data_IF_633382499278
#
_entry.id   IF_633382499278
#
_cell.length_a   1.000
_cell.length_b   1.000
_cell.length_c   1.000
_cell.angle_alpha   90.00
_cell.angle_beta   90.00
_cell.angle_gamma   90.00
#
_symmetry.space_group_name_H-M   'P 1'
#
loop_
_entity.id
_entity.type
_entity.pdbx_description
1 polymer ?
#
# COMPACT_ATOMS: atom_id res chain seq x y z
N UNK A 1 11.32 41.17 26.94
CA UNK A 1 10.09 40.41 27.06
C UNK A 1 9.91 39.83 26.37
N UNK A 2 9.15 38.57 26.59
CA UNK A 2 9.09 37.74 26.90
C UNK A 2 9.05 36.35 25.40
N UNK A 3 10.02 35.80 25.32
CA UNK A 3 10.21 34.76 23.81
C UNK A 3 9.09 33.63 24.24
N UNK A 4 8.09 33.30 23.50
CA UNK A 4 7.52 32.46 23.43
C UNK A 4 7.58 31.48 23.24
N UNK A 5 8.57 30.14 24.08
CA UNK A 5 8.05 29.08 24.07
C UNK A 5 7.28 28.54 23.68
N UNK A 6 7.28 27.81 22.28
CA UNK A 6 6.70 27.30 21.34
C UNK A 6 6.60 25.61 22.41
N UNK A 7 5.56 25.59 23.17
CA UNK A 7 5.63 24.07 24.05
C UNK A 7 5.53 23.08 22.59
N UNK A 8 6.31 22.34 22.39
CA UNK A 8 7.07 21.29 21.28
C UNK A 8 5.93 20.09 21.91
N UNK A 9 5.07 20.16 22.32
CA UNK A 9 4.49 18.45 22.59
C UNK A 9 4.80 17.27 21.88
N UNK A 10 6.15 16.87 22.61
CA UNK A 10 6.85 15.73 22.15
C UNK A 10 6.12 14.37 22.84
N UNK A 11 5.20 14.24 22.87
CA UNK A 11 4.13 13.24 23.66
C UNK A 11 2.87 12.59 22.47
N UNK A 12 3.18 11.46 22.07
CA UNK A 12 1.97 10.55 21.73
C UNK A 12 0.73 11.06 21.64
N UNK A 13 -0.13 11.02 20.66
CA UNK A 13 -1.88 11.31 21.44
C UNK A 13 -2.64 10.15 21.39
N UNK A 14 -2.99 10.25 22.88
CA UNK A 14 -3.74 9.05 23.56
C UNK A 14 -4.13 8.03 22.19
N UNK A 15 -4.78 8.52 21.15
CA UNK A 15 -5.45 7.78 20.04
C UNK A 15 -3.76 7.40 19.39
N UNK A 16 -3.06 7.90 18.97
CA UNK A 16 -1.91 6.83 18.52
C UNK A 16 -0.86 5.80 19.41
N UNK A 17 -1.54 6.24 20.52
CA UNK A 17 -0.90 5.19 21.76
C UNK A 17 -2.07 3.51 21.80
N UNK A 18 -3.03 4.03 22.20
CA UNK A 18 -3.81 3.42 21.60
C UNK A 18 -4.10 2.26 20.63
N UNK A 19 -4.35 3.25 19.23
CA UNK A 19 -3.59 2.51 17.86
C UNK A 19 -2.47 1.43 18.12
N UNK A 20 -1.62 1.94 18.37
CA UNK A 20 0.03 0.91 18.63
C UNK A 20 0.04 0.09 19.30
N UNK A 21 -0.86 -0.14 19.98
CA UNK A 21 -0.81 -1.02 21.39
C UNK A 21 -2.09 -1.95 20.52
N UNK A 22 -3.09 -1.81 20.03
CA UNK A 22 -3.83 -2.61 19.02
C UNK A 22 -2.99 -2.98 18.08
N UNK A 23 -2.34 -2.77 17.24
CA UNK A 23 -1.35 -3.28 16.31
C UNK A 23 -0.24 -4.51 16.85
N UNK A 24 0.19 -4.05 18.22
CA UNK A 24 0.99 -4.85 18.99
C UNK A 24 -0.03 -6.08 19.57
N UNK A 25 -0.92 -5.89 20.01
CA UNK A 25 -1.80 -6.84 20.51
C UNK A 25 -2.32 -7.51 19.43
N UNK A 26 -2.62 -7.30 18.20
CA UNK A 26 -2.82 -8.26 17.26
C UNK A 26 -1.92 -8.91 16.84
N UNK A 27 -0.66 -8.18 16.53
CA UNK A 27 0.21 -8.79 15.84
C UNK A 27 1.43 -9.90 17.00
N UNK A 28 1.04 -10.06 18.24
CA UNK A 28 1.95 -10.54 19.16
C UNK A 28 0.89 -11.68 19.28
N UNK A 29 -0.43 -11.49 19.91
CA UNK A 29 -1.51 -12.29 20.54
C UNK A 29 -2.07 -12.77 19.28
N UNK A 30 -2.39 -11.67 18.34
CA UNK A 30 -2.76 -12.60 17.35
C UNK A 30 -1.87 -13.85 16.31
N UNK A 31 -0.95 -13.57 16.55
CA UNK A 31 -0.22 -14.49 15.66
C UNK A 31 0.28 -15.51 16.45
N UNK A 32 0.12 -15.72 17.56
CA UNK A 32 0.65 -17.13 18.77
C UNK A 32 -0.69 -17.66 18.91
N UNK A 33 -2.18 -17.43 18.68
CA UNK A 33 -3.63 -17.92 18.84
C UNK A 33 -3.45 -18.49 17.45
N UNK A 34 -3.25 -17.79 16.24
CA UNK A 34 -2.90 -18.65 15.05
C UNK A 34 -1.86 -19.60 15.01
N UNK A 35 -1.00 -19.26 15.31
CA UNK A 35 0.48 -20.48 15.63
C UNK A 35 -0.41 -21.64 16.45
N UNK A 36 -0.94 -21.39 16.87
CA UNK A 36 -1.86 -22.58 18.08
C UNK A 36 -2.96 -23.26 17.25
N UNK A 37 -3.34 -22.78 16.69
CA UNK A 37 -4.33 -23.26 15.44
C UNK A 37 -3.15 -24.04 14.28
N UNK A 38 -1.91 -23.60 13.73
CA UNK A 38 -1.38 -24.51 12.96
C UNK A 38 -1.00 -25.97 13.81
N UNK A 39 -0.65 -26.20 15.13
CA UNK A 39 -0.09 -27.32 15.50
C UNK A 39 1.00 -27.66 15.16
N UNK A 40 1.95 -26.04 14.93
CA UNK A 40 3.41 -26.05 15.01
C UNK A 40 4.29 -25.47 16.07
N UNK A 41 4.47 -26.02 16.61
CA UNK A 41 5.88 -25.22 17.73
C UNK A 41 7.03 -25.14 17.66
N UNK A 42 7.80 -24.27 18.51
CA UNK A 42 9.48 -23.56 17.53
C UNK A 42 10.22 -25.00 17.50
N UNK A 43 9.85 -26.45 18.50
CA UNK A 43 10.49 -27.61 18.60
C UNK A 43 10.91 -28.19 17.19
N UNK A 44 9.29 -27.86 16.90
CA UNK A 44 8.63 -29.24 15.64
C UNK A 44 9.09 -28.14 14.39
N UNK A 45 9.05 -26.91 14.33
CA UNK A 45 9.32 -25.91 13.43
C UNK A 45 10.89 -26.22 12.73
N UNK A 46 11.61 -25.80 13.80
CA UNK A 46 13.35 -26.50 13.71
C UNK A 46 14.08 -27.74 13.54
N UNK A 47 13.06 -28.61 14.16
CA UNK A 47 13.77 -30.20 13.30
C UNK A 47 13.21 -30.62 11.98
N UNK A 48 11.94 -29.87 11.16
CA UNK A 48 11.69 -30.29 10.01
C UNK A 48 12.31 -29.20 9.31
N UNK A 49 13.28 -29.27 7.72
CA UNK A 49 13.17 -28.62 6.11
C UNK A 49 12.02 -27.94 6.43
N UNK A 50 11.49 -26.92 5.54
CA UNK A 50 10.48 -26.72 4.80
C UNK A 50 9.75 -27.48 3.79
N UNK A 51 10.14 -28.39 3.14
CA UNK A 51 10.19 -29.52 1.78
C UNK A 51 9.96 -30.77 2.50
N UNK A 52 10.44 -30.76 3.73
CA UNK A 52 10.72 -32.20 4.23
C UNK A 52 9.09 -32.04 5.15
N UNK A 53 8.09 -31.17 5.60
CA UNK A 53 7.47 -31.12 6.02
C UNK A 53 6.23 -31.70 5.20
N UNK A 54 5.27 -32.46 5.95
CA UNK A 54 4.24 -33.32 5.10
C UNK A 54 2.71 -31.76 5.17
N UNK A 55 2.96 -30.60 5.56
CA UNK A 55 2.33 -29.99 5.42
C UNK A 55 2.41 -28.27 5.12
N UNK A 56 3.54 -28.46 4.00
CA UNK A 56 4.30 -27.08 3.55
C UNK A 56 3.32 -26.23 3.92
N UNK A 57 1.76 -25.93 3.33
CA UNK A 57 1.11 -24.84 4.00
C UNK A 57 1.39 -24.30 5.23
N UNK A 58 1.20 -25.31 6.20
CA UNK A 58 1.47 -24.63 7.83
C UNK A 58 3.06 -23.85 8.15
N UNK A 59 3.85 -24.59 7.58
CA UNK A 59 5.25 -24.03 7.37
C UNK A 59 5.19 -22.70 6.60
N UNK A 60 4.60 -22.10 5.77
CA UNK A 60 4.81 -21.35 5.05
C UNK A 60 4.41 -20.18 6.09
N UNK A 61 2.65 -20.72 6.68
CA UNK A 61 1.66 -19.60 7.33
C UNK A 61 3.01 -19.28 8.60
N UNK A 62 3.47 -20.70 9.52
CA UNK A 62 4.23 -20.31 10.88
C UNK A 62 5.38 -18.97 10.28
N UNK A 63 6.01 -19.12 9.50
CA UNK A 63 7.03 -18.08 9.01
C UNK A 63 6.50 -16.57 8.48
N UNK A 64 5.56 -16.74 8.22
CA UNK A 64 4.57 -15.50 8.13
C UNK A 64 4.14 -14.76 9.84
N UNK A 65 3.66 -15.65 10.47
CA UNK A 65 3.45 -15.48 11.71
C UNK A 65 4.88 -14.76 12.61
N UNK A 66 5.94 -15.57 12.54
CA UNK A 66 7.03 -14.92 12.57
C UNK A 66 7.40 -13.32 12.36
N UNK A 67 7.51 -13.31 10.62
CA UNK A 67 7.74 -11.66 10.46
C UNK A 67 6.68 -10.64 11.06
N UNK A 68 5.76 -11.46 11.14
CA UNK A 68 4.33 -10.51 12.23
C UNK A 68 4.63 -10.12 13.43
N UNK A 69 5.29 -10.78 14.12
CA UNK A 69 6.10 -11.09 15.87
C UNK A 69 7.10 -9.65 15.49
N UNK A 70 8.27 -10.42 14.32
CA UNK A 70 9.52 -9.39 14.41
C UNK A 70 8.65 -7.55 13.92
N UNK A 71 7.96 -7.71 13.19
CA UNK A 71 7.41 -6.64 13.11
C UNK A 71 6.72 -6.02 14.08
N UNK A 72 5.60 -6.41 15.00
CA UNK A 72 5.49 -5.72 16.28
C UNK A 72 6.14 -5.49 17.28
N UNK A 73 7.36 -6.12 17.79
CA UNK A 73 8.25 -5.69 18.57
C UNK A 73 9.16 -4.82 17.74
N UNK A 74 9.27 -4.25 16.63
CA UNK A 74 10.02 -3.37 16.23
C UNK A 74 9.42 -1.92 16.35
N UNK A 75 7.37 -2.11 16.37
CA UNK A 75 6.53 -1.08 16.47
C UNK A 75 7.34 -0.32 18.33
N UNK A 76 7.54 -1.78 19.14
CA UNK A 76 7.42 -1.52 20.50
C UNK A 76 8.73 -0.39 20.44
N UNK A 77 9.94 -0.67 19.81
CA UNK A 77 11.03 -0.12 20.00
C UNK A 77 10.52 1.51 19.24
N UNK A 78 10.16 1.90 18.40
CA UNK A 78 9.79 2.80 17.73
C UNK A 78 8.74 3.66 18.51
N UNK A 79 8.00 2.96 19.47
CA UNK A 79 7.05 3.85 20.25
C UNK A 79 7.84 4.43 21.38
N UNK A 80 8.63 3.51 21.88
CA UNK A 80 10.12 4.28 22.78
C UNK A 80 10.64 4.93 22.50
N UNK A 81 11.40 5.15 21.25
CA UNK A 81 12.12 5.97 21.10
C UNK A 81 11.52 7.47 20.67
N UNK A 82 9.74 7.51 20.18
CA UNK A 82 8.69 8.70 19.93
C UNK A 82 8.61 9.00 21.59
N UNK A 83 8.63 8.97 22.26
CA UNK A 83 8.05 8.77 23.99
C UNK A 83 9.33 9.44 24.46
N UNK A 84 10.69 9.79 23.87
CA UNK A 84 11.41 10.23 24.65
C UNK A 84 11.90 11.23 24.37
N UNK A 85 11.66 12.48 25.22
CA UNK A 85 11.92 13.76 25.85
C UNK A 85 12.74 14.63 25.07
N UNK A 86 13.89 14.17 25.71
CA UNK A 86 15.97 14.66 24.93
C UNK A 86 16.25 14.09 24.11
N UNK A 87 16.35 14.97 22.83
CA UNK A 87 17.03 14.02 21.29
C UNK A 87 18.44 14.54 21.20
N UNK A 88 19.53 13.97 21.19
CA UNK A 88 20.58 14.42 21.08
C UNK A 88 21.11 14.97 19.76
N UNK A 89 22.01 15.48 19.64
CA UNK A 89 22.87 16.22 18.13
C UNK A 89 22.83 14.61 16.99
N UNK A 90 22.34 13.51 17.08
CA UNK A 90 22.89 12.77 16.40
C UNK A 90 21.28 12.22 15.36
N UNK A 91 20.09 13.16 16.03
CA UNK A 91 18.72 13.42 15.73
C UNK A 91 18.67 12.34 14.08
N UNK A 92 19.41 13.21 13.45
CA UNK A 92 18.92 12.64 11.98
C UNK A 92 19.45 11.18 11.55
N UNK A 93 20.27 10.53 12.02
CA UNK A 93 21.11 9.82 12.28
C UNK A 93 20.05 8.63 12.30
N UNK A 94 19.81 8.98 13.99
CA UNK A 94 18.39 7.88 14.44
C UNK A 94 17.14 7.92 13.84
N UNK A 95 16.94 8.91 13.43
CA UNK A 95 15.47 9.23 12.37
C UNK A 95 15.56 8.48 11.00
N UNK A 96 16.89 8.25 10.33
CA UNK A 96 17.10 7.89 9.63
C UNK A 96 17.16 6.21 9.12
N UNK A 97 17.95 5.67 10.54
CA UNK A 97 17.73 4.25 11.20
C UNK A 97 16.62 3.50 11.33
N UNK A 98 15.47 4.25 11.87
CA UNK A 98 14.42 4.01 11.95
C UNK A 98 13.31 4.14 11.01
N UNK A 99 13.43 5.00 9.50
CA UNK A 99 13.14 4.81 8.78
C UNK A 99 13.16 3.85 7.81
N UNK A 100 14.71 3.48 7.90
CA UNK A 100 15.30 2.24 6.88
C UNK A 100 14.92 1.29 7.27
N UNK A 101 14.87 1.01 8.96
CA UNK A 101 14.07 -0.31 9.71
C UNK A 101 12.83 -0.33 9.24
N UNK A 102 12.00 0.52 9.44
CA UNK A 102 10.74 0.69 8.78
C UNK A 102 10.50 0.41 7.61
N UNK A 103 11.15 0.41 6.68
CA UNK A 103 10.67 0.59 5.18
C UNK A 103 11.33 -0.75 4.68
N UNK A 104 12.30 -1.62 5.26
CA UNK A 104 13.02 -2.75 5.44
C UNK A 104 11.49 -3.84 5.77
N UNK A 105 10.96 -3.72 7.07
CA UNK A 105 10.06 -4.12 7.35
C UNK A 105 8.83 -3.77 6.81
N UNK A 106 8.11 -2.61 6.30
CA UNK A 106 7.51 -2.83 5.54
C UNK A 106 7.22 -3.50 3.88
N UNK A 107 8.39 -3.49 3.42
CA UNK A 107 8.88 -4.01 2.34
C UNK A 107 8.78 -5.77 2.33
N UNK A 108 9.20 -6.18 3.48
CA UNK A 108 9.12 -7.60 3.77
C UNK A 108 7.91 -7.99 3.92
N UNK A 109 7.04 -7.27 4.44
CA UNK A 109 5.48 -7.53 4.58
C UNK A 109 4.68 -7.42 3.83
N UNK A 110 4.77 -6.22 2.98
CA UNK A 110 4.19 -6.39 1.92
C UNK A 110 4.43 -7.66 0.19
N UNK A 111 5.36 -7.69 0.33
CA UNK A 111 6.42 -9.54 -0.24
C UNK A 111 5.16 -10.67 0.25
N UNK A 112 5.11 -10.68 1.70
CA UNK A 112 4.50 -11.71 2.33
C UNK A 112 3.04 -11.57 2.01
N UNK A 113 2.50 -10.48 1.79
CA UNK A 113 1.28 -10.23 1.70
C UNK A 113 0.35 -10.40 0.38
N UNK A 114 1.57 -10.00 -0.84
CA UNK A 114 1.25 -10.09 -2.38
C UNK A 114 1.47 -11.89 -2.13
N UNK A 115 2.49 -12.51 -1.65
CA UNK A 115 2.07 -13.63 -1.85
C UNK A 115 1.16 -14.76 -1.30
N UNK A 116 1.24 -14.30 -0.20
CA UNK A 116 0.00 -15.16 0.54
C UNK A 116 -1.75 -14.30 0.16
N UNK A 117 -1.68 -13.86 -0.62
CA UNK A 117 -3.08 -13.06 -1.35
C UNK A 117 -2.84 -14.08 -2.78
N UNK A 118 -2.05 -13.84 -3.22
CA UNK A 118 -1.88 -15.51 -4.76
C UNK A 118 -2.10 -16.47 -4.43
N UNK A 119 -1.67 -16.91 -3.30
CA UNK A 119 -1.73 -18.09 -2.25
C UNK A 119 -3.18 -18.63 -2.31
N UNK A 120 -4.15 -17.36 -1.93
CA UNK A 120 -5.44 -17.65 -2.18
C UNK A 120 -6.28 -18.03 -3.07
N UNK A 121 -5.60 -18.28 -4.20
CA UNK A 121 -5.84 -19.15 -5.78
C UNK A 121 -5.35 -20.27 -5.99
N UNK A 122 -4.40 -20.58 -5.07
CA UNK A 122 -3.83 -21.81 -4.90
C UNK A 122 -3.40 -22.26 -3.57
N UNK A 123 -4.69 -22.70 -3.04
CA UNK A 123 -4.86 -22.86 -1.49
C UNK A 123 -4.66 -24.34 -1.58
N UNK A 124 -3.69 -25.06 -1.69
CA UNK A 124 -3.70 -26.48 -1.38
C UNK A 124 -1.96 -26.67 -1.18
N UNK A 125 -1.32 -27.96 -0.96
CA UNK A 125 -0.04 -28.22 -0.13
C UNK A 125 0.67 -28.52 -1.33
N UNK A 126 0.51 -28.73 -2.79
CA UNK A 126 0.95 -29.11 -3.78
C UNK A 126 1.79 -27.50 -4.36
N UNK A 127 0.92 -26.60 -3.99
CA UNK A 127 1.37 -25.41 -4.71
C UNK A 127 2.46 -24.55 -3.43
N UNK A 128 2.18 -25.02 -2.44
CA UNK A 128 3.34 -24.46 -1.04
C UNK A 128 4.44 -25.70 -1.50
N UNK A 129 4.19 -26.46 -1.41
CA UNK A 129 4.96 -27.57 -1.73
C UNK A 129 6.55 -27.18 -2.90
N UNK A 130 5.55 -26.85 -4.27
CA UNK A 130 6.38 -26.67 -5.40
C UNK A 130 6.88 -25.53 -5.14
N UNK A 131 5.78 -24.34 -4.94
CA UNK A 131 7.07 -22.96 -4.22
C UNK A 131 8.09 -23.41 -3.57
N UNK A 132 8.50 -23.99 -2.34
CA UNK A 132 9.56 -24.13 -1.48
C UNK A 132 10.64 -24.95 -2.17
N UNK A 133 10.16 -26.11 -3.27
CA UNK A 133 11.57 -26.45 -3.93
C UNK A 133 12.01 -26.26 -4.60
N UNK A 134 10.96 -24.76 -5.72
CA UNK A 134 11.55 -23.79 -6.84
C UNK A 134 12.62 -23.31 -6.45
N UNK A 135 12.13 -22.63 -4.67
CA UNK A 135 13.26 -21.11 -4.10
C UNK A 135 14.70 -22.10 -3.51
N UNK A 136 14.19 -23.84 -3.31
CA UNK A 136 15.27 -24.07 -2.79
C UNK A 136 16.45 -24.86 -3.97
N UNK A 137 15.81 -25.41 -5.05
CA UNK A 137 16.57 -25.19 -6.60
C UNK A 137 17.07 -24.30 -7.20
N UNK A 138 16.78 -22.72 -6.60
CA UNK A 138 17.58 -21.60 -7.13
C UNK A 138 18.42 -21.53 -6.37
N UNK A 139 18.59 -21.26 -5.05
CA UNK A 139 19.52 -21.42 -4.08
C UNK A 139 20.67 -22.71 -4.50
N UNK A 140 20.38 -23.60 -5.07
CA UNK A 140 21.17 -24.82 -5.28
C UNK A 140 21.97 -24.42 -6.95
N UNK A 141 21.17 -23.62 -7.41
CA UNK A 141 21.78 -23.35 -8.37
C UNK A 141 22.86 -22.15 -8.61
N UNK A 142 21.85 -20.88 -7.69
CA UNK A 142 22.88 -19.78 -7.10
C UNK A 142 24.28 -20.42 -6.54
N UNK A 143 24.09 -20.90 -5.81
CA UNK A 143 25.80 -20.93 -4.59
C UNK A 143 26.53 -22.31 -5.24
N UNK A 144 25.98 -23.04 -6.89
CA UNK A 144 26.69 -23.72 -7.74
C UNK A 144 27.60 -22.80 -8.66
N UNK A 145 26.72 -21.61 -9.19
CA UNK A 145 27.30 -20.65 -10.30
C UNK A 145 28.17 -19.75 -9.12
N UNK A 146 28.48 -19.13 -7.92
CA UNK A 146 29.00 -18.99 -7.16
C UNK A 146 30.33 -19.13 -6.84
N UNK A 147 29.73 -20.88 -6.11
CA UNK A 147 31.42 -21.48 -6.23
C UNK A 147 32.17 -22.09 -7.20
N UNK A 148 31.90 -21.95 -8.64
CA UNK A 148 32.24 -22.02 -9.83
C UNK A 148 32.83 -20.60 -9.89
N UNK A 149 32.38 -19.41 -9.57
CA UNK A 149 32.78 -18.33 -10.25
C UNK A 149 34.16 -17.85 -9.78
N UNK A 150 33.67 -18.05 -8.01
CA UNK A 150 34.58 -17.51 -7.00
C UNK A 150 35.70 -18.48 -6.96
N UNK A 151 35.29 -20.19 -6.81
CA UNK A 151 36.37 -20.67 -6.41
C UNK A 151 37.15 -21.82 -7.65
N UNK A 152 36.30 -22.01 -8.44
CA UNK A 152 36.35 -23.02 -9.72
C UNK A 152 36.06 -24.58 -9.98
N UNK A 153 35.19 -24.38 -8.78
CA UNK A 153 34.63 -25.74 -8.41
C UNK A 153 33.03 -25.72 -8.48
N UNK A 154 32.65 -27.61 -8.52
CA UNK A 154 30.97 -27.46 -8.48
C UNK A 154 31.25 -28.94 -7.30
N UNK A 155 30.01 -28.30 -6.71
CA UNK A 155 30.03 -29.34 -5.62
C UNK A 155 29.17 -30.39 -5.92
N UNK A 156 29.61 -31.94 -5.68
CA UNK A 156 28.43 -32.88 -6.52
C UNK A 156 27.22 -33.51 -5.47
N UNK A 157 27.40 -32.85 -4.23
CA UNK A 157 26.43 -33.01 -3.18
C UNK A 157 24.85 -31.86 -3.60
N UNK A 158 25.40 -30.60 -4.16
CA UNK A 158 24.28 -29.54 -4.57
C UNK A 158 23.67 -30.10 -6.05
N UNK A 159 24.46 -30.40 -6.59
CA UNK A 159 24.35 -31.10 -7.70
C UNK A 159 23.26 -32.53 -7.80
N UNK A 160 23.80 -32.90 -6.95
CA UNK A 160 22.62 -33.93 -6.22
C UNK A 160 21.43 -33.71 -5.70
N UNK A 161 21.40 -32.50 -4.90
CA UNK A 161 20.40 -31.98 -4.29
C UNK A 161 19.13 -31.35 -5.10
N UNK A 162 20.11 -31.00 -6.34
CA UNK A 162 19.25 -30.10 -7.17
C UNK A 162 18.25 -31.18 -8.66
N UNK A 163 19.13 -32.28 -8.33
CA UNK A 163 18.41 -33.50 -9.28
C UNK A 163 17.42 -34.20 -8.11
N UNK A 164 17.32 -33.45 -7.22
CA UNK A 164 16.50 -34.70 -5.85
C UNK A 164 14.75 -33.70 -6.31
N UNK A 165 15.41 -32.25 -6.41
CA UNK A 165 14.21 -31.12 -6.45
C UNK A 165 13.52 -31.03 -7.58
N UNK A 166 14.38 -31.36 -9.28
CA UNK A 166 13.88 -31.43 -9.87
C UNK A 166 12.35 -32.65 -9.97
N UNK A 167 13.40 -33.94 -9.51
CA UNK A 167 12.45 -35.08 -9.27
C UNK A 167 10.91 -34.83 -8.58
N UNK A 168 11.35 -34.17 -7.63
CA UNK A 168 10.10 -33.75 -6.73
C UNK A 168 8.70 -32.57 -7.21
N UNK A 169 9.83 -31.72 -7.94
CA UNK A 169 8.76 -30.75 -8.96
C UNK A 169 7.99 -31.73 -9.75
N UNK A 170 8.91 -32.26 -10.38
CA UNK A 170 8.23 -33.32 -11.64
C UNK A 170 7.24 -34.02 -11.08
N UNK A 171 7.22 -34.77 -10.00
CA UNK A 171 6.12 -35.64 -9.21
C UNK A 171 4.73 -34.50 -9.09
N UNK A 172 5.01 -33.68 -8.26
CA UNK A 172 4.51 -32.98 -8.20
C UNK A 172 3.09 -32.27 -9.31
N UNK A 173 3.78 -32.12 -10.81
CA UNK A 173 3.34 -31.75 -11.67
C UNK A 173 2.58 -32.93 -12.67
N UNK A 174 3.20 -34.22 -12.46
CA UNK A 174 2.56 -35.23 -12.47
C UNK A 174 1.05 -35.85 -11.46
N UNK A 175 1.40 -35.44 -10.37
CA UNK A 175 -0.04 -35.40 -9.57
C UNK A 175 -1.25 -34.65 -9.80
N UNK A 176 -1.09 -33.55 -10.91
CA UNK A 176 -1.89 -32.61 -11.15
C UNK A 176 -1.74 -31.21 -10.93
N UNK A 177 -0.64 -31.04 -10.79
CA UNK A 177 0.10 -29.32 -10.05
C UNK A 177 0.20 -28.74 -11.24
N UNK A 178 -1.09 -28.00 -12.16
CA UNK A 178 -0.70 -27.26 -13.65
C UNK A 178 -0.02 -26.12 -13.49
N UNK A 179 0.81 -26.08 -14.63
CA UNK A 179 2.41 -24.88 -14.42
C UNK A 179 1.84 -23.90 -14.21
N UNK A 180 0.39 -23.56 -14.93
CA UNK A 180 0.08 -22.03 -15.33
C UNK A 180 -0.56 -21.66 -14.19
N UNK A 181 -0.74 -22.65 -13.08
CA UNK A 181 -1.53 -21.57 -11.91
C UNK A 181 -0.26 -21.41 -11.08
N UNK A 182 1.44 -21.77 -11.44
CA UNK A 182 2.24 -21.35 -10.54
C UNK A 182 2.63 -19.80 -10.76
N UNK A 183 1.30 -18.84 -10.03
CA UNK A 183 1.95 -17.36 -10.16
C UNK A 183 3.45 -16.73 -10.08
N UNK A 184 4.41 -17.94 -8.98
CA UNK A 184 5.18 -17.65 -8.35
C UNK A 184 6.72 -17.58 -10.09
N UNK A 185 6.17 -18.60 -11.21
CA UNK A 185 7.12 -18.66 -12.39
C UNK A 185 6.63 -17.46 -13.27
N UNK A 186 7.90 -17.07 -13.97
CA UNK A 186 7.56 -16.41 -14.89
C UNK A 186 7.09 -16.92 -16.66
N UNK A 187 5.80 -16.43 -16.88
CA UNK A 187 4.96 -17.40 -17.44
C UNK A 187 4.43 -18.51 -17.30
N UNK A 188 4.39 -18.98 -16.25
CA UNK A 188 4.01 -20.65 -15.49
C UNK A 188 4.60 -21.66 -16.74
N UNK A 189 5.84 -21.07 -16.72
CA UNK A 189 6.97 -22.40 -17.33
C UNK A 189 6.83 -23.59 -16.88
N UNK A 190 6.57 -25.05 -17.60
CA UNK A 190 7.05 -26.47 -16.99
C UNK A 190 8.54 -26.59 -16.56
N UNK A 191 8.43 -27.55 -15.50
CA UNK A 191 9.84 -28.10 -14.87
C UNK A 191 10.93 -27.94 -16.37
N UNK A 192 11.89 -27.04 -16.48
CA UNK A 192 12.92 -26.99 -16.88
C UNK A 192 14.42 -27.65 -16.38
N UNK A 193 14.69 -28.78 -16.82
CA UNK A 193 16.29 -29.64 -16.08
C UNK A 193 17.25 -28.54 -16.32
N UNK A 194 17.15 -27.60 -17.27
CA UNK A 194 17.86 -26.36 -16.73
C UNK A 194 17.92 -25.60 -15.92
N UNK A 195 17.20 -25.35 -15.08
CA UNK A 195 16.95 -24.66 -13.62
C UNK A 195 17.52 -25.47 -12.47
N UNK A 196 18.26 -26.61 -12.68
CA UNK A 196 19.20 -27.11 -11.53
C UNK A 196 20.41 -26.18 -11.67
N UNK A 197 20.71 -26.13 -12.94
CA UNK A 197 21.62 -25.59 -13.43
C UNK A 197 22.04 -24.16 -13.69
N UNK A 198 20.89 -23.33 -13.81
CA UNK A 198 20.25 -21.98 -14.38
C UNK A 198 19.71 -21.50 -13.42
N UNK A 199 19.37 -20.45 -12.74
CA UNK A 199 18.92 -19.72 -12.14
C UNK A 199 17.09 -19.89 -12.51
N UNK A 200 16.21 -20.21 -11.49
CA UNK A 200 14.74 -20.10 -11.59
C UNK A 200 13.91 -19.02 -12.23
N UNK A 201 13.22 -18.90 -13.41
CA UNK A 201 12.91 -17.73 -13.32
C UNK A 201 11.37 -17.47 -12.95
N UNK A 202 11.86 -16.77 -11.78
CA UNK A 202 10.63 -15.96 -10.52
C UNK A 202 10.19 -15.00 -11.20
N UNK A 203 8.98 -15.06 -11.15
CA UNK A 203 7.92 -13.83 -11.33
C UNK A 203 8.51 -12.21 -10.18
N UNK A 204 8.47 -11.22 -11.06
CA UNK A 204 8.86 -10.34 -10.18
C UNK A 204 7.67 -10.06 -8.96
N UNK A 205 8.05 -9.09 -8.22
CA UNK A 205 6.93 -8.36 -7.56
C UNK A 205 6.24 -7.71 -8.35
N UNK A 206 6.63 -6.96 -9.33
CA UNK A 206 5.74 -6.04 -10.35
C UNK A 206 4.64 -6.97 -10.79
N UNK A 207 5.32 -8.22 -11.30
CA UNK A 207 3.63 -9.09 -11.91
C UNK A 207 2.84 -9.82 -11.00
N UNK A 208 4.26 -9.97 -9.84
CA UNK A 208 3.24 -10.23 -8.60
C UNK A 208 1.88 -9.34 -8.76
N UNK A 209 2.53 -8.41 -8.20
CA UNK A 209 1.34 -7.22 -7.83
C UNK A 209 0.30 -7.17 -8.38
N UNK A 210 0.64 -7.00 -9.69
CA UNK A 210 -0.68 -6.89 -10.89
C UNK A 210 -1.80 -8.10 -10.58
N UNK A 211 -1.33 -9.24 -10.94
CA UNK A 211 -2.21 -10.49 -10.15
C UNK A 211 -3.09 -10.66 -9.44
N UNK A 212 -2.38 -9.72 -8.04
CA UNK A 212 -3.55 -9.82 -6.58
C UNK A 212 -4.42 -8.19 -7.20
N UNK A 213 -4.24 -7.49 -8.34
CA UNK A 213 -5.34 -6.59 -8.21
C UNK A 213 -6.58 -6.59 -8.38
N UNK A 214 -6.81 -7.76 -9.19
CA UNK A 214 -8.30 -8.05 -9.01
C UNK A 214 -8.61 -9.20 -7.66
N UNK A 215 -8.10 -9.41 -7.09
CA UNK A 215 -8.42 -10.61 -6.20
C UNK A 215 -8.28 -10.13 -4.83
N UNK A 216 -7.64 -9.66 -4.43
CA UNK A 216 -7.12 -8.66 -3.19
C UNK A 216 -8.23 -8.02 -2.44
N UNK A 217 -8.43 -7.78 -1.32
CA UNK A 217 -9.78 -7.24 -0.42
C UNK A 217 -9.14 -5.80 -0.59
N UNK A 218 -10.30 -4.96 -0.16
CA UNK A 218 -10.06 -3.58 -0.42
C UNK A 218 -9.26 -2.77 0.77
N UNK A 219 -8.98 -3.47 2.24
CA UNK A 219 -8.37 -3.72 2.89
C UNK A 219 -6.89 -4.14 2.71
N UNK A 220 -6.59 -4.49 2.00
CA UNK A 220 -5.23 -5.07 1.81
C UNK A 220 -4.50 -4.00 0.31
N UNK A 221 -5.42 -3.58 -0.41
CA UNK A 221 -5.11 -2.88 -1.34
C UNK A 221 -4.85 -1.44 -1.04
N UNK A 222 -5.50 -0.98 0.29
CA UNK A 222 -5.60 0.34 0.57
C UNK A 222 -3.94 0.32 1.61
N UNK A 223 -3.47 -0.49 2.05
CA UNK A 223 -2.37 -0.52 2.55
C UNK A 223 -1.13 -1.42 1.79
N UNK A 224 -1.21 -1.83 0.85
CA UNK A 224 -0.34 -2.17 -0.22
C UNK A 224 -0.15 -0.47 -0.92
N UNK A 225 -1.28 -0.13 -1.33
CA UNK A 225 -0.94 1.10 -1.84
C UNK A 225 -1.51 0.77 -3.38
N UNK A 226 -1.60 2.10 -4.17
CA UNK A 226 -2.25 2.00 -5.61
C UNK A 226 -1.83 1.78 -6.51
N UNK A 227 -0.67 1.53 -6.43
CA UNK A 227 0.88 0.83 -7.38
C UNK A 227 1.78 0.30 -7.01
N UNK A 228 2.31 -0.33 -7.76
CA UNK A 228 3.99 -0.37 -7.30
C UNK A 228 5.23 0.35 -6.84
N UNK A 229 5.00 1.28 -7.30
CA UNK A 229 5.83 2.43 -6.62
C UNK A 229 5.42 2.60 -5.19
N UNK A 230 4.10 2.69 -4.92
CA UNK A 230 3.92 2.93 -3.48
C UNK A 230 3.99 1.36 -2.85
N UNK A 231 3.39 0.24 -3.49
CA UNK A 231 3.65 -0.89 -2.70
C UNK A 231 5.22 -1.43 -2.61
N UNK A 232 6.41 -1.08 -3.31
CA UNK A 232 7.42 -1.39 -3.30
C UNK A 232 8.67 -0.48 -3.46
N UNK A 233 8.23 0.07 -4.79
CA UNK A 233 9.55 1.12 -4.93
C UNK A 233 9.53 2.25 -4.49
N UNK A 234 8.85 3.01 -3.22
CA UNK A 234 9.14 3.48 -2.55
C UNK A 234 10.20 3.12 -1.46
N UNK A 235 9.56 1.88 -0.99
CA UNK A 235 9.77 1.02 0.54
C UNK A 235 11.56 0.70 0.12
N UNK A 236 11.77 0.13 -1.62
CA UNK A 236 13.17 -0.54 -1.81
C UNK A 236 14.12 0.88 -2.32
N UNK A 237 13.72 1.63 -2.50
CA UNK A 237 14.57 2.67 -2.58
C UNK A 237 15.19 3.33 -1.11
N UNK A 238 14.75 3.72 -0.41
CA UNK A 238 15.31 3.46 1.08
C UNK A 238 16.28 2.91 1.65
N UNK A 239 16.00 1.17 1.37
CA UNK A 239 16.62 0.28 1.66
C UNK A 239 17.92 0.28 1.42
N UNK A 240 18.61 0.81 0.02
CA UNK A 240 19.51 0.79 -0.63
C UNK A 240 20.32 2.01 -0.36
N UNK A 241 21.49 1.77 -0.72
CA UNK A 241 22.92 3.17 -0.22
C UNK A 241 22.75 3.92 -1.35
N UNK A 242 21.95 5.19 -1.40
CA UNK A 242 21.65 5.94 -2.48
C UNK A 242 22.72 7.04 -2.30
N UNK A 243 23.70 7.32 -2.74
CA UNK A 243 24.71 8.50 -2.86
C UNK A 243 24.15 10.04 -2.88
N UNK A 244 23.07 9.87 -3.72
CA UNK A 244 22.49 11.40 -4.50
C UNK A 244 21.48 11.24 -3.55
N UNK A 245 20.86 11.12 -2.22
CA UNK A 245 20.24 11.46 -1.56
C UNK A 245 20.81 13.04 -0.88
N UNK A 246 20.06 13.65 -1.53
CA UNK A 246 20.12 15.32 -0.42
C UNK A 246 18.59 15.59 0.18
N UNK A 247 18.11 14.39 1.20
CA UNK A 247 16.85 14.64 1.71
C UNK A 247 17.73 15.02 3.28
N UNK A 248 17.69 16.57 3.26
CA UNK A 248 17.62 17.47 3.87
C UNK A 248 17.15 17.61 5.32
N UNK A 249 15.68 17.17 5.12
CA UNK A 249 14.82 17.31 6.32
C UNK A 249 13.84 15.77 6.61
N UNK A 250 14.49 15.40 7.49
CA UNK A 250 13.36 14.17 8.23
C UNK A 250 12.08 14.59 8.94
N UNK A 251 11.03 14.49 9.06
CA UNK A 251 10.11 14.95 9.88
C UNK A 251 9.53 14.14 10.80
N UNK A 252 9.37 14.17 12.00
CA UNK A 252 9.08 12.99 13.25
C UNK A 252 7.94 12.03 12.61
N UNK A 253 6.66 13.29 11.93
CA UNK A 253 5.54 12.41 11.15
C UNK A 253 6.19 11.67 10.49
N UNK A 254 6.90 11.82 9.55
CA UNK A 254 7.48 9.78 8.85
C UNK A 254 7.41 8.87 9.76
N UNK A 255 7.69 8.87 10.43
CA UNK A 255 8.07 7.67 11.74
C UNK A 255 6.93 7.27 11.74
N UNK A 256 6.38 8.17 12.74
CA UNK A 256 4.85 7.68 12.79
C UNK A 256 3.65 7.36 11.71
N UNK A 257 3.92 7.55 10.79
CA UNK A 257 3.55 7.01 9.55
C UNK A 257 3.69 5.51 8.99
N UNK A 258 5.37 5.57 9.34
CA UNK A 258 6.02 4.59 9.24
C UNK A 258 5.39 3.19 10.19
N UNK A 259 5.12 3.67 11.29
CA UNK A 259 4.40 3.03 12.39
C UNK A 259 3.06 2.40 11.95
N UNK A 260 2.48 3.38 11.57
CA UNK A 260 0.97 2.75 10.75
C UNK A 260 1.28 1.84 10.14
N UNK A 261 1.93 2.48 8.57
CA UNK A 261 2.04 1.65 7.49
C UNK A 261 3.02 0.06 7.84
N UNK A 262 3.17 -0.46 8.80
CA UNK A 262 3.76 -1.48 9.44
C UNK A 262 2.65 -2.29 10.24
N UNK A 263 2.13 -1.36 10.83
CA UNK A 263 0.53 -1.98 11.90
C UNK A 263 -0.09 -2.35 10.79
N UNK A 264 -0.55 -1.37 9.90
CA UNK A 264 -1.58 -1.60 9.05
C UNK A 264 -1.69 -3.25 7.67
N UNK A 265 -0.17 -3.05 7.52
CA UNK A 265 0.67 -4.51 7.04
C UNK A 265 0.47 -5.48 8.21
N UNK A 266 0.80 -5.60 9.18
CA UNK A 266 0.66 -6.83 10.20
C UNK A 266 -0.94 -6.88 10.37
N UNK A 267 -1.66 -6.49 9.99
CA UNK A 267 -3.10 -6.41 10.45
C UNK A 267 -4.07 -6.72 9.33
N UNK A 268 -3.59 -6.71 8.24
CA UNK A 268 -3.56 -7.49 6.62
C UNK A 268 -3.38 -9.04 6.43
N UNK A 269 -2.12 -8.69 7.12
CA UNK A 269 -1.51 -10.10 6.77
C UNK A 269 -2.06 -11.15 8.28
N UNK A 270 -2.55 -10.75 8.93
CA UNK A 270 -3.30 -11.48 10.36
C UNK A 270 -4.97 -11.99 9.83
N UNK A 271 -5.47 -10.80 9.09
CA UNK A 271 -6.61 -11.54 7.87
C UNK A 271 -6.58 -12.46 6.85
N UNK A 272 -5.21 -12.28 6.63
CA UNK A 272 -4.90 -13.13 5.09
C UNK A 272 -4.46 -14.48 5.56
N UNK A 273 -3.89 -14.70 6.42
CA UNK A 273 -3.49 -15.95 7.30
C UNK A 273 -5.02 -16.71 7.90
N UNK A 274 -5.63 -15.65 8.50
CA UNK A 274 -7.23 -16.51 9.16
C UNK A 274 -7.73 -17.79 7.89
N UNK A 275 -7.74 -16.40 6.38
CA UNK A 275 -8.18 -16.82 5.61
C UNK A 275 -7.83 -17.99 4.78
N UNK A 276 -6.34 -18.10 4.90
CA UNK A 276 -5.06 -19.07 3.89
C UNK A 276 -5.68 -20.67 5.20
N UNK A 277 -5.71 -20.46 6.18
CA UNK A 277 -6.34 -21.16 7.24
C UNK A 277 -7.57 -21.94 6.82
N UNK A 278 -8.57 -20.99 6.25
CA UNK A 278 -10.09 -21.24 6.35
C UNK A 278 -10.48 -21.46 8.13
N UNK A 279 -10.18 -20.74 9.10
CA UNK A 279 -10.14 -19.95 10.70
C UNK A 279 -9.95 -19.10 11.35
N UNK A 280 -10.77 -18.63 12.34
CA UNK A 280 -10.81 -17.45 12.84
C UNK A 280 -10.40 -18.02 14.47
N UNK A 281 -9.32 -17.79 14.70
CA UNK A 281 -9.23 -18.07 16.25
C UNK A 281 -9.97 -17.21 17.15
N UNK A 282 -10.57 -17.57 18.58
CA UNK A 282 -11.21 -17.13 19.39
C UNK A 282 -9.82 -15.67 20.09
N UNK A 283 -10.60 -15.17 20.87
CA UNK A 283 -9.59 -14.16 21.69
C UNK A 283 -9.64 -12.86 20.60
N UNK A 284 -8.30 -12.41 20.35
CA UNK A 284 -7.95 -11.18 19.80
C UNK A 284 -8.09 -11.77 18.01
N UNK A 285 -8.02 -12.94 17.74
CA UNK A 285 -8.19 -13.06 16.43
C UNK A 285 -10.07 -12.26 15.84
N UNK A 286 -10.89 -13.00 16.75
CA UNK A 286 -11.72 -12.98 16.94
C UNK A 286 -12.71 -11.44 16.80
N UNK A 287 -12.06 -10.68 17.72
CA UNK A 287 -12.45 -9.60 18.01
C UNK A 287 -11.99 -8.50 16.13
N UNK A 288 -10.75 -8.43 16.54
CA UNK A 288 -9.90 -7.76 15.48
C UNK A 288 -11.06 -8.54 13.81
N UNK A 289 -11.06 -9.56 13.69
CA UNK A 289 -12.02 -10.13 12.59
C UNK A 289 -13.30 -9.43 12.54
N UNK A 290 -14.33 -9.14 13.11
CA UNK A 290 -15.44 -8.68 13.14
C UNK A 290 -15.32 -7.23 13.12
N UNK A 291 -14.25 -6.40 13.84
CA UNK A 291 -13.71 -5.13 13.34
C UNK A 291 -13.38 -4.67 11.87
N UNK A 292 -12.38 -5.35 11.67
CA UNK A 292 -12.22 -5.46 9.67
C UNK A 292 -13.38 -6.03 8.99
N UNK A 293 -14.50 -7.20 8.99
CA UNK A 293 -15.46 -7.25 8.24
C UNK A 293 -16.34 -6.36 8.55
N UNK A 294 -16.69 -5.14 9.42
CA UNK A 294 -17.60 -4.03 9.58
C UNK A 294 -17.32 -3.02 9.16
N UNK A 295 -15.85 -2.76 8.80
CA UNK A 295 -14.89 -1.67 8.17
C UNK A 295 -15.79 -1.44 6.89
N UNK A 296 -16.03 -0.57 6.55
CA UNK A 296 -16.06 0.40 4.87
C UNK A 296 -15.70 0.89 4.63
N UNK A 297 -14.52 1.47 5.83
CA UNK A 297 -13.83 3.05 4.85
C UNK A 297 -12.65 1.95 3.41
N UNK A 298 -12.14 0.98 4.15
CA UNK A 298 -11.29 0.32 2.73
C UNK A 298 -11.87 0.73 1.75
N UNK A 299 -13.35 -0.12 1.10
CA UNK A 299 -13.94 0.00 0.74
C UNK A 299 -14.29 1.07 -0.52
N UNK A 300 -14.40 2.06 0.28
CA UNK A 300 -14.96 3.60 0.02
C UNK A 300 -13.41 4.43 -0.75
N UNK A 301 -12.33 4.46 0.03
CA UNK A 301 -11.19 4.61 -0.41
C UNK A 301 -10.82 4.09 -1.61
N UNK A 302 -11.27 2.97 -2.13
CA UNK A 302 -10.44 1.91 -2.79
C UNK A 302 -12.05 2.54 -4.30
N UNK A 303 -13.08 2.46 -4.09
CA UNK A 303 -14.03 2.88 -5.30
C UNK A 303 -13.71 4.72 -4.80
N UNK A 304 -13.52 4.94 -4.24
CA UNK A 304 -12.87 6.60 -4.60
C UNK A 304 -11.73 7.02 -5.79
N UNK A 305 -10.90 6.46 -6.01
CA UNK A 305 -9.75 6.33 -6.74
C UNK A 305 -10.17 5.69 -8.26
N UNK A 306 -11.60 4.86 -7.83
CA UNK A 306 -12.12 5.09 -9.67
C UNK A 306 -13.40 5.74 -9.87
N UNK A 307 -13.63 6.68 -9.04
CA UNK A 307 -14.39 7.47 -9.33
C UNK A 307 -14.19 7.92 -10.64
N UNK A 308 -14.88 8.91 -10.98
CA UNK A 308 -14.99 9.65 -12.26
C UNK A 308 -15.28 10.79 -12.14
N UNK A 309 -14.18 12.23 -11.30
CA UNK A 309 -15.18 13.05 -11.07
C UNK A 309 -14.91 13.97 -11.94
N UNK A 310 -14.60 14.50 -12.87
CA UNK A 310 -15.03 15.05 -14.33
C UNK A 310 -14.90 14.36 -15.77
N UNK A 311 -15.09 15.59 -16.54
CA UNK A 311 -15.66 14.78 -17.88
C UNK A 311 -15.03 15.71 -18.87
N UNK A 312 -14.89 15.68 -20.59
CA UNK A 312 -14.24 16.28 -21.13
C UNK A 312 -15.01 18.00 -21.11
N UNK A 313 -14.29 19.02 -21.07
CA UNK A 313 -14.34 20.35 -21.54
C UNK A 313 -14.92 20.58 -19.58
N UNK A 314 -14.75 20.17 -18.71
CA UNK A 314 -14.63 20.28 -17.17
C UNK A 314 -13.23 21.44 -16.64
N UNK A 315 -13.55 22.01 -16.26
CA UNK A 315 -11.94 22.86 -14.79
C UNK A 315 -12.07 21.85 -14.30
N UNK A 316 -10.34 21.32 -14.23
CA UNK A 316 -10.14 20.11 -12.95
C UNK A 316 -9.01 21.23 -12.85
N UNK A 317 -8.47 21.37 -11.36
CA UNK A 317 -7.05 21.21 -10.67
C UNK A 317 -6.07 20.51 -10.62
N UNK A 318 -4.99 20.47 -11.05
CA UNK A 318 -4.19 19.47 -10.97
C UNK A 318 -2.44 20.20 -10.40
N UNK A 319 -2.00 19.28 -9.60
CA UNK A 319 -0.52 19.72 -9.25
C UNK A 319 -0.24 20.94 -8.92
N UNK A 320 -1.43 22.23 -8.25
CA UNK A 320 -1.23 23.40 -8.24
C UNK A 320 -1.98 24.40 -9.52
N UNK A 321 -1.89 23.77 -10.52
CA UNK A 321 -2.67 24.71 -11.94
C UNK A 321 -3.97 23.79 -11.81
N UNK A 322 -4.44 24.87 -12.76
CA UNK A 322 -6.46 24.68 -13.50
C UNK A 322 -5.94 24.48 -14.96
N UNK A 323 -6.49 23.57 -14.89
CA UNK A 323 -6.70 22.84 -16.29
C UNK A 323 -7.80 22.31 -17.03
N UNK A 324 -7.85 22.44 -18.44
CA UNK A 324 -9.13 22.07 -18.57
C UNK A 324 -9.15 20.71 -19.47
N UNK A 325 -10.13 19.32 -18.81
CA UNK A 325 -10.22 18.09 -19.95
C UNK A 325 -10.10 17.88 -20.81
N UNK A 326 -9.00 17.59 -21.50
CA UNK A 326 -9.14 17.13 -23.11
C UNK A 326 -10.04 16.03 -23.66
N UNK A 327 -9.54 14.86 -22.77
CA UNK A 327 -10.12 13.43 -22.75
C UNK A 327 -10.41 12.82 -21.31
N UNK A 328 -10.79 11.71 -21.35
CA UNK A 328 -10.63 11.05 -20.50
C UNK A 328 -10.86 9.34 -20.83
N UNK A 329 -9.41 8.60 -20.10
CA UNK A 329 -9.29 7.62 -20.37
C UNK A 329 -9.57 6.27 -19.01
N UNK A 330 -9.99 4.72 -19.78
CA UNK A 330 -9.73 4.27 -18.02
C UNK A 330 -8.51 3.04 -18.38
N UNK A 331 -7.93 3.09 -17.17
CA UNK A 331 -6.90 1.74 -17.36
C UNK A 331 -7.56 0.46 -17.31
N UNK A 332 -6.94 -0.65 -17.81
CA UNK A 332 -7.30 -2.00 -17.49
C UNK A 332 -7.37 -2.00 -15.81
N UNK A 333 -7.41 -1.47 -15.26
CA UNK A 333 -7.47 -1.44 -13.41
C UNK A 333 -8.80 -0.63 -13.27
N UNK A 334 -9.73 0.04 -14.22
CA UNK A 334 -10.79 0.78 -13.87
C UNK A 334 -10.34 2.00 -13.65
N UNK A 335 -9.53 2.45 -12.85
CA UNK A 335 -8.42 3.74 -12.72
C UNK A 335 -8.63 4.64 -13.96
N UNK A 336 -9.27 6.01 -13.47
CA UNK A 336 -9.24 6.87 -14.52
C UNK A 336 -7.96 7.40 -14.67
N UNK A 337 -7.31 8.36 -16.01
CA UNK A 337 -6.62 9.24 -16.38
C UNK A 337 -7.34 10.29 -17.44
N UNK A 338 -6.91 11.15 -17.15
CA UNK A 338 -7.54 12.62 -17.33
C UNK A 338 -6.15 13.20 -18.48
N UNK A 339 -6.67 13.92 -19.52
CA UNK A 339 -5.58 14.41 -20.56
C UNK A 339 -6.33 16.24 -20.58
N UNK A 340 -4.96 16.73 -20.23
CA UNK A 340 -5.72 18.34 -19.65
C UNK A 340 -4.63 18.96 -20.40
N UNK A 341 -5.48 20.05 -20.90
CA UNK A 341 -4.88 21.65 -21.33
C UNK A 341 -4.53 22.64 -19.93
N UNK A 342 -3.22 22.88 -19.65
CA UNK A 342 -2.95 23.96 -19.00
C UNK A 342 -3.67 25.42 -19.09
N UNK A 343 -4.60 26.04 -18.64
CA UNK A 343 -5.28 27.51 -18.83
C UNK A 343 -4.50 28.87 -18.71
N UNK A 344 -3.95 29.01 -17.35
CA UNK A 344 -3.24 30.12 -16.87
C UNK A 344 -1.88 29.66 -17.13
N UNK A 345 -1.11 28.62 -16.47
CA UNK A 345 0.27 27.96 -16.13
C UNK A 345 0.47 27.02 -16.42
N UNK A 346 1.65 26.51 -17.33
CA UNK A 346 2.27 25.33 -17.25
C UNK A 346 3.47 25.33 -16.41
N UNK A 347 3.29 24.16 -15.55
CA UNK A 347 4.84 24.12 -14.80
C UNK A 347 6.00 24.10 -15.46
N UNK A 348 6.24 23.53 -16.87
CA UNK A 348 7.13 23.37 -18.02
C UNK A 348 6.07 24.23 -18.88
N UNK A 349 7.06 25.80 -19.53
CA UNK A 349 6.50 26.58 -20.68
C UNK A 349 6.58 25.47 -21.66
N UNK A 350 7.21 24.57 -22.00
CA UNK A 350 7.05 23.58 -23.33
C UNK A 350 5.81 22.73 -23.38
N UNK A 351 5.37 22.69 -22.02
CA UNK A 351 4.07 21.22 -21.91
C UNK A 351 2.76 21.68 -21.55
N UNK A 352 2.42 22.08 -22.52
CA UNK A 352 1.47 22.97 -22.76
C UNK A 352 -0.23 21.77 -22.31
N UNK A 353 -0.28 20.82 -22.61
CA UNK A 353 -1.25 19.56 -22.29
C UNK A 353 -0.59 18.56 -21.56
N UNK A 354 -0.81 17.32 -20.43
CA UNK A 354 -0.48 16.52 -20.22
C UNK A 354 -1.30 15.27 -19.69
N UNK A 355 -1.22 13.67 -19.02
CA UNK A 355 -2.24 13.36 -18.59
C UNK A 355 -1.71 12.68 -16.76
N UNK A 356 -2.91 12.95 -16.33
CA UNK A 356 -2.57 12.79 -14.80
C UNK A 356 -3.38 11.60 -14.20
N UNK A 357 -3.13 11.02 -13.66
CA UNK A 357 -4.72 9.73 -12.54
C UNK A 357 -5.50 10.46 -12.36
N UNK A 358 -6.69 9.72 -11.96
CA UNK A 358 -7.74 10.84 -11.71
C UNK A 358 -7.82 10.98 -10.06
N UNK A 359 -7.00 10.18 -9.22
CA UNK A 359 -6.81 10.97 -7.95
C UNK A 359 -5.86 12.30 -7.76
N UNK A 360 -4.91 12.62 -8.34
CA UNK A 360 -4.67 14.07 -8.68
C UNK A 360 -5.40 15.09 -8.88
N UNK A 361 -6.71 14.61 -9.83
CA UNK A 361 -8.03 15.08 -10.15
C UNK A 361 -8.49 15.86 -9.62
N UNK A 362 -8.86 17.19 -9.31
CA UNK A 362 -9.81 17.70 -8.47
C UNK A 362 -10.64 18.33 -9.31
N UNK A 363 -11.98 18.15 -9.76
CA UNK A 363 -13.04 19.05 -10.00
C UNK A 363 -13.00 20.45 -9.35
N UNK A 364 -13.21 21.72 -10.30
CA UNK A 364 -13.42 23.00 -10.27
C UNK A 364 -14.63 23.54 -10.70
N UNK A 365 -15.11 23.23 -12.11
CA UNK A 365 -15.92 23.41 -12.58
C UNK A 365 -16.62 22.61 -13.16
N UNK A 366 -17.79 22.49 -13.57
CA UNK A 366 -18.76 21.44 -14.61
C UNK A 366 -18.37 22.49 -16.27
N UNK A 367 -18.65 21.54 -17.48
CA UNK A 367 -18.43 22.66 -18.89
C UNK A 367 -19.65 23.17 -18.77
N UNK A 368 -20.56 22.97 -18.59
CA UNK A 368 -22.00 23.46 -18.41
C UNK A 368 -22.16 24.58 -18.29
N UNK A 369 -21.24 24.33 -16.75
CA UNK A 369 -21.37 25.92 -15.50
C UNK A 369 -20.92 26.38 -16.39
N UNK A 370 -19.56 26.39 -16.95
CA UNK A 370 -18.80 27.65 -17.84
C UNK A 370 -19.45 28.09 -19.14
N UNK A 371 -19.81 27.15 -19.91
CA UNK A 371 -21.23 27.40 -21.37
C UNK A 371 -22.19 28.53 -20.40
N UNK A 372 -23.26 28.27 -19.78
CA UNK A 372 -23.71 29.22 -19.10
C UNK A 372 -23.33 30.40 -18.79
N UNK A 373 -22.16 30.40 -18.26
CA UNK A 373 -21.84 31.67 -17.92
C UNK A 373 -21.51 32.16 -18.93
N UNK A 374 -20.77 31.93 -19.92
CA UNK A 374 -20.65 32.72 -21.16
C UNK A 374 -21.54 32.61 -22.07
N UNK A 375 -22.76 32.58 -22.14
CA UNK A 375 -24.09 32.40 -22.91
C UNK A 375 -24.68 33.83 -22.25
N UNK A 376 -25.20 33.73 -20.51
CA UNK A 376 -25.57 34.56 -19.88
C UNK A 376 -25.12 36.09 -19.85
N UNK A 377 -22.99 36.07 -19.77
CA UNK A 377 -22.76 37.39 -20.52
C UNK A 377 -23.18 37.75 -21.67
N UNK A 378 -23.08 36.85 -22.73
CA UNK A 378 -23.12 37.18 -23.85
C UNK A 378 -24.85 37.82 -24.29
N UNK A 379 -25.63 37.15 -23.83
CA UNK A 379 -27.13 37.69 -23.54
C UNK A 379 -27.25 39.20 -23.17
N UNK A 380 -25.98 39.82 -21.79
CA UNK A 380 -26.28 40.79 -21.35
C UNK A 380 -25.32 42.17 -22.24
N UNK A 381 -24.25 41.34 -22.97
CA UNK A 381 -24.07 42.38 -23.74
C UNK A 381 -24.59 43.02 -25.05
N UNK A 382 -24.97 41.76 -25.55
CA UNK A 382 -26.17 41.98 -27.06
C UNK A 382 -27.28 43.22 -26.06
N UNK A 383 -28.25 42.64 -24.95
CA UNK A 383 -28.63 43.42 -24.39
C UNK A 383 -28.25 45.22 -24.40
N UNK A 384 -26.84 44.94 -24.11
CA UNK A 384 -26.25 46.75 -23.24
C UNK A 384 -26.15 47.24 -24.60
N UNK A 385 -25.46 46.68 -26.02
CA UNK A 385 -24.75 47.16 -26.52
C UNK A 385 -25.12 46.91 -27.81
N UNK A 386 -26.00 46.43 -28.36
CA UNK A 386 -26.82 45.70 -29.26
C UNK A 386 -25.84 44.79 -30.55
N UNK A 387 -24.18 44.38 -30.11
CA UNK A 387 -23.55 43.72 -30.63
C UNK A 387 -23.38 41.89 -30.41
N UNK A 388 -23.07 41.20 -31.06
CA UNK A 388 -23.04 40.26 -30.48
C UNK A 388 -21.25 39.55 -30.20
N UNK A 389 -21.25 39.13 -29.61
CA UNK A 389 -19.85 39.25 -29.23
C UNK A 389 -19.54 37.79 -29.62
N UNK A 390 -17.96 37.01 -29.92
CA UNK A 390 -17.42 36.21 -30.24
C UNK A 390 -17.52 35.32 -28.78
N UNK A 391 -18.41 33.90 -29.41
CA UNK A 391 -18.89 32.73 -28.11
C UNK A 391 -17.48 32.36 -27.98
N UNK A 392 -16.22 32.03 -28.51
CA UNK A 392 -15.15 31.77 -27.79
C UNK A 392 -14.78 32.49 -27.17
N UNK A 393 -14.54 33.73 -27.11
CA UNK A 393 -13.56 34.46 -26.38
C UNK A 393 -14.48 34.54 -24.77
N UNK A 394 -16.18 34.75 -24.90
CA UNK A 394 -16.45 34.51 -23.68
C UNK A 394 -16.70 33.23 -23.01
N UNK A 395 -16.44 32.66 -23.40
CA UNK A 395 -15.99 30.84 -23.19
C UNK A 395 -14.86 31.01 -22.43
N UNK A 396 -13.27 32.07 -22.91
CA UNK A 396 -12.21 32.08 -22.23
C UNK A 396 -12.35 32.85 -20.97
N UNK A 397 -12.88 33.98 -21.26
CA UNK A 397 -13.63 34.73 -19.97
C UNK A 397 -14.01 34.46 -18.80
N UNK A 398 -15.30 33.37 -19.28
CA UNK A 398 -15.82 32.78 -18.20
C UNK A 398 -15.08 31.61 -17.60
N UNK A 399 -13.69 31.40 -17.84
CA UNK A 399 -13.04 29.81 -17.45
C UNK A 399 -12.27 30.52 -16.68
N UNK A 400 -11.47 32.06 -17.13
CA UNK A 400 -10.58 32.88 -16.32
C UNK A 400 -11.58 32.90 -15.34
N UNK A 401 -12.36 33.66 -15.09
CA UNK A 401 -12.88 34.01 -14.23
C UNK A 401 -13.97 33.19 -12.79
N UNK A 402 -14.11 31.45 -13.70
CA UNK A 402 -13.99 30.56 -12.21
C UNK A 402 -12.28 30.37 -11.94
N UNK A 403 -11.44 30.39 -12.53
CA UNK A 403 -10.15 30.54 -12.20
C UNK A 403 -10.03 31.63 -10.70
N UNK A 404 -10.19 32.22 -11.17
CA UNK A 404 -9.85 33.45 -9.94
C UNK A 404 -10.82 33.40 -8.83
N UNK A 405 -12.44 33.02 -9.38
CA UNK A 405 -13.39 33.05 -7.93
C UNK A 405 -12.49 31.89 -6.98
N UNK A 406 -12.21 30.35 -7.57
CA UNK A 406 -11.79 29.23 -7.15
C UNK A 406 -10.21 29.49 -6.19
N UNK A 407 -9.06 30.53 -7.30
CA UNK A 407 -8.19 31.04 -6.31
C UNK A 407 -8.57 31.86 -5.03
N UNK A 408 -9.61 33.00 -4.85
CA UNK A 408 -10.12 33.24 -4.06
C UNK A 408 -10.45 32.41 -3.03
N UNK A 409 -11.29 32.11 -3.36
CA UNK A 409 -12.00 30.85 -2.10
C UNK A 409 -10.51 30.09 -1.35
N UNK A 410 -9.86 29.71 -2.02
CA UNK A 410 -8.67 28.72 -1.48
C UNK A 410 -8.33 29.50 -0.54
N UNK A 411 -7.47 30.91 -0.88
CA UNK A 411 -6.47 31.52 -0.41
C UNK A 411 -7.65 32.51 1.51
N UNK A 412 -9.24 32.39 1.17
CA UNK A 412 -9.84 32.56 2.35
C UNK A 412 -10.01 31.52 3.04
N UNK A 413 -9.85 30.51 2.23
CA UNK A 413 -10.04 29.08 2.98
C UNK A 413 -8.53 28.85 4.31
N UNK A 414 -7.38 29.72 3.63
CA UNK A 414 -6.22 29.80 4.15
C UNK A 414 -6.12 30.67 5.57
N UNK A 415 -7.01 31.88 4.90
CA UNK A 415 -6.51 32.94 6.08
C UNK A 415 -7.65 33.06 7.03
N UNK A 416 -8.49 32.05 7.21
CA UNK A 416 -9.65 31.56 8.75
C UNK A 416 -9.06 30.92 9.35
N UNK A 417 -8.98 31.21 10.39
CA UNK A 417 -8.35 30.04 11.68
C UNK A 417 -9.61 28.83 11.49
N UNK A 418 -8.86 27.32 11.51
CA UNK A 418 -10.11 26.47 11.01
C UNK A 418 -10.47 26.73 12.84
N UNK A 419 -11.86 26.07 12.65
CA UNK A 419 -12.35 25.89 13.63
C UNK A 419 -12.51 24.69 14.14
N UNK A 420 -12.06 24.02 15.68
CA UNK A 420 -11.50 23.04 16.12
C UNK A 420 -12.51 21.80 15.61
N UNK A 421 -12.52 21.19 14.67
CA UNK A 421 -13.67 20.69 14.10
C UNK A 421 -14.28 19.65 15.41
N UNK A 422 -15.71 20.12 15.78
CA UNK A 422 -16.20 19.02 16.76
C UNK A 422 -16.81 17.71 15.75
N UNK A 423 -15.97 17.19 16.65
CA UNK A 423 -16.11 15.86 16.42
C UNK A 423 -17.19 15.04 16.33
N UNK A 424 -17.65 13.98 15.39
CA UNK A 424 -19.35 13.67 15.39
C UNK A 424 -19.64 12.51 16.75
N UNK A 425 -19.54 13.50 17.68
CA UNK A 425 -19.93 12.39 19.33
C UNK A 425 -20.76 13.48 20.21
N UNK A 426 -21.75 14.36 19.69
CA UNK A 426 -22.13 15.37 20.71
C UNK A 426 -23.59 14.84 20.30
N UNK A 427 -24.00 13.62 20.09
CA UNK A 427 -25.60 13.42 19.41
C UNK A 427 -25.87 11.93 20.31
N UNK A 428 -25.04 11.87 21.63
CA UNK A 428 -25.41 10.85 22.51
C UNK A 428 -25.10 10.91 23.93
N UNK A 429 -26.46 11.61 24.31
CA UNK A 429 -25.94 11.40 26.66
C UNK A 429 -27.42 12.91 26.54
N UNK A 430 -28.61 11.48 26.60
CA UNK A 430 -29.63 11.89 27.50
C UNK A 430 -29.27 10.63 28.96
N UNK A 431 -28.99 10.52 30.02
CA UNK A 431 -28.52 9.82 31.35
C UNK A 431 -29.93 8.86 30.94
N UNK A 432 -30.22 7.98 30.93
CA UNK A 432 -31.11 7.54 31.31
C UNK A 432 -31.12 6.84 33.07
N UNK A 433 -32.28 7.16 33.71
CA UNK A 433 -32.83 7.05 35.08
C UNK A 433 -33.17 5.80 35.11
N UNK A 434 -33.11 4.72 36.24
CA UNK A 434 -33.31 3.03 36.23
C UNK A 434 -34.75 3.57 37.15
N UNK A 435 -35.94 2.77 36.90
CA UNK A 435 -37.06 3.03 37.57
C UNK A 435 -37.16 2.07 38.90
N UNK A 436 -37.56 2.76 39.76
CA UNK A 436 -37.54 2.51 40.96
C UNK A 436 -38.80 1.41 41.31
N UNK A 437 -37.88 -0.14 42.63
CA UNK A 437 -38.77 -0.99 41.97
C UNK A 437 -39.23 -0.64 43.43
N UNK A 438 -40.25 -1.33 43.37
CA UNK A 438 -41.47 -1.59 44.70
C UNK A 438 -40.94 -2.99 44.37
#
# INVERSE_FOLDING_TARGET
MENKSEQKSSSLSEKEEKLWDFYLSVGVQGADELRKELGLDELNFRRLAPNLNREPKKYFLYRILDEIQKASLKIVYWKEYLAEEERDKLQRIDCETIIDDQQFRARKLAEMLVDAILFSTTNNQAHFGDYFFLHELDECARSQEDRYEFFGFHNKNAEWNANWLCEEIGNLEKAGLEPKSRWYIKNGEVLNEKWGKKRVPFSSFRDRYKKILPIALPSELTVLGKSYVHAYSGMSKDVHFTPHDTSSGFREEEIREGVDRVGLLVLALIIRCQHLLGCVPKGINKRYREMHDSNTGPAELVEALKKKPAEAGDIVWVQGDYAEVLSVTTSKYGYPAYHVKYIEHSPLPEVLEDWFAGFEVRLVAKKIQIEKAADAVGEEIEQTTGQREDRARLLDCAKRAVIKLSTYQRQLRQQSPQPLSKSAGDLASKPNTPPKAD
#
